data_IF_157821475692
#
_entry.id   IF_157821475692
#
_cell.length_a   1.000
_cell.length_b   1.000
_cell.length_c   1.000
_cell.angle_alpha   90.00
_cell.angle_beta   90.00
_cell.angle_gamma   90.00
#
_symmetry.space_group_name_H-M   'P 1'
#
loop_
_entity.id
_entity.type
_entity.pdbx_description
1 polymer ?
#
# COMPACT_ATOMS: atom_id res chain seq x y z
N UNK A 1 -5.05 -4.23 3.35
CA UNK A 1 -3.61 -3.55 3.33
C UNK A 1 -4.03 -1.96 4.77
N UNK A 2 -3.27 -2.28 5.34
CA UNK A 2 -3.43 -0.60 5.80
C UNK A 2 -2.26 0.92 5.58
N UNK A 3 -2.84 1.66 5.14
CA UNK A 3 -2.08 3.26 4.62
C UNK A 3 -0.56 3.15 5.63
N UNK A 4 -0.42 2.69 7.22
CA UNK A 4 0.21 2.50 8.29
C UNK A 4 1.31 2.33 7.61
N UNK A 5 1.49 1.15 6.91
CA UNK A 5 2.80 0.29 5.99
C UNK A 5 3.26 1.57 5.48
N UNK A 6 2.78 1.87 4.34
CA UNK A 6 3.97 3.07 3.53
C UNK A 6 3.74 4.48 4.37
N UNK A 7 3.07 4.72 5.27
CA UNK A 7 3.52 6.32 6.30
C UNK A 7 4.69 5.79 6.98
N UNK A 8 5.30 4.56 7.62
CA UNK A 8 6.12 3.97 8.11
C UNK A 8 7.54 4.12 7.26
N UNK A 9 7.08 3.42 6.15
CA UNK A 9 8.52 3.06 4.91
C UNK A 9 8.47 4.50 4.21
N UNK A 10 8.00 5.74 4.37
CA UNK A 10 8.13 7.00 3.85
C UNK A 10 8.67 7.36 4.70
N UNK A 11 8.48 7.52 6.43
CA UNK A 11 9.54 8.46 7.29
C UNK A 11 10.44 7.71 7.70
N UNK A 12 10.64 6.64 7.43
CA UNK A 12 12.45 5.54 7.36
C UNK A 12 12.85 6.13 6.25
N UNK A 13 12.36 6.47 5.16
CA UNK A 13 13.39 6.97 3.45
C UNK A 13 13.56 8.99 3.38
N UNK A 14 12.64 9.33 3.85
CA UNK A 14 12.47 10.84 3.51
C UNK A 14 12.47 11.34 5.48
N UNK A 15 13.18 10.95 6.23
CA UNK A 15 13.18 11.53 7.94
C UNK A 15 12.92 12.84 7.68
N UNK A 16 13.76 13.87 6.66
CA UNK A 16 13.47 15.26 7.21
C UNK A 16 12.47 15.51 6.46
N UNK A 17 11.51 15.00 5.56
CA UNK A 17 10.25 15.23 4.88
C UNK A 17 8.92 14.63 5.44
N UNK A 18 8.14 15.54 6.31
CA UNK A 18 7.11 15.15 6.82
C UNK A 18 6.37 14.81 6.06
N UNK A 19 5.47 13.42 6.16
CA UNK A 19 3.98 13.39 5.63
C UNK A 19 2.85 13.86 6.78
N UNK A 20 2.02 14.32 5.88
CA UNK A 20 1.16 14.79 6.48
C UNK A 20 -0.44 14.32 6.11
N UNK A 21 -1.52 13.51 7.22
CA UNK A 21 -2.05 12.64 6.75
C UNK A 21 -3.36 13.71 7.11
N UNK A 22 -4.36 13.74 6.17
CA UNK A 22 -5.29 14.46 6.22
C UNK A 22 -7.26 13.03 6.22
N UNK A 23 -7.13 13.28 7.00
CA UNK A 23 -8.92 12.11 6.78
C UNK A 23 -9.94 12.72 6.27
N UNK A 24 -10.82 12.23 5.00
CA UNK A 24 -11.83 12.90 4.63
C UNK A 24 -12.22 11.87 4.51
N UNK A 25 -13.79 12.64 4.27
CA UNK A 25 -15.10 10.87 4.14
C UNK A 25 -14.26 10.93 2.73
N UNK A 26 -15.30 9.65 1.90
CA UNK A 26 -14.88 9.38 0.66
C UNK A 26 -15.58 10.10 -0.10
N UNK A 27 -16.84 11.11 -0.09
CA UNK A 27 -17.43 11.97 -1.07
C UNK A 27 -16.72 13.01 -1.44
N UNK A 28 -15.74 13.53 -0.13
CA UNK A 28 -14.71 14.57 -0.09
C UNK A 28 -13.48 14.21 -1.14
N UNK A 29 -13.01 12.88 -1.24
CA UNK A 29 -11.35 12.59 -1.55
C UNK A 29 -11.48 13.69 -3.03
N UNK A 30 -11.94 13.22 -3.77
CA UNK A 30 -11.61 13.74 -5.41
C UNK A 30 -11.84 15.47 -4.90
N UNK A 31 -12.49 16.30 -4.60
CA UNK A 31 -12.52 17.04 -4.05
C UNK A 31 -11.20 17.73 -3.82
N UNK A 32 -10.95 17.45 -2.43
CA UNK A 32 -9.41 17.60 -1.65
C UNK A 32 -8.37 17.75 -2.78
N UNK A 33 -8.27 16.92 -3.73
CA UNK A 33 -7.13 16.44 -4.57
C UNK A 33 -6.99 17.38 -5.61
N UNK A 34 -8.37 17.88 -6.48
CA UNK A 34 -8.83 18.90 -7.37
C UNK A 34 -8.31 20.18 -6.57
N UNK A 35 -8.92 20.41 -5.58
CA UNK A 35 -8.07 21.86 -4.80
C UNK A 35 -7.17 21.91 -4.67
N UNK A 36 -6.00 21.19 -4.61
CA UNK A 36 -5.28 20.91 -4.21
C UNK A 36 -5.08 20.95 -2.64
N UNK A 37 -5.78 20.73 -2.02
CA UNK A 37 -5.91 20.45 -0.15
C UNK A 37 -4.96 18.88 -0.37
N UNK A 38 -4.30 18.33 -0.97
CA UNK A 38 -3.64 16.85 -0.73
C UNK A 38 -2.97 16.44 -2.43
N UNK A 39 -1.41 15.99 -2.19
CA UNK A 39 -0.75 15.91 -2.98
C UNK A 39 -1.17 14.61 -3.70
N UNK A 40 -1.72 13.57 -2.93
CA UNK A 40 -1.94 12.18 -3.24
C UNK A 40 -3.06 11.77 -2.26
N UNK A 41 -4.02 11.19 -2.53
CA UNK A 41 -5.35 10.67 -1.52
C UNK A 41 -5.41 8.66 -2.32
N UNK A 42 -5.76 8.02 -0.99
CA UNK A 42 -6.35 7.19 -1.40
C UNK A 42 -8.22 6.83 -1.75
N UNK A 43 -8.42 6.65 -3.07
CA UNK A 43 -9.54 7.04 -3.36
C UNK A 43 -10.12 5.56 -3.72
N UNK A 44 -11.69 5.39 -3.99
CA UNK A 44 -11.72 4.17 -4.64
C UNK A 44 -12.36 4.72 -5.86
N UNK A 45 -12.06 3.62 -6.98
CA UNK A 45 -12.57 3.56 -8.06
C UNK A 45 -14.30 3.47 -8.60
N UNK A 46 -14.38 3.93 -9.85
CA UNK A 46 -13.71 4.90 -10.57
C UNK A 46 -13.10 5.93 -10.52
N UNK A 47 -12.02 6.24 -11.00
CA UNK A 47 -11.56 7.29 -11.30
C UNK A 47 -11.68 8.61 -12.60
N UNK A 48 -12.26 9.48 -12.30
CA UNK A 48 -11.88 10.16 -14.01
C UNK A 48 -10.46 10.30 -14.37
N UNK A 49 -10.03 9.53 -15.30
CA UNK A 49 -9.03 9.95 -15.82
C UNK A 49 -8.52 10.90 -16.54
N UNK A 50 -9.29 12.03 -16.79
CA UNK A 50 -9.08 13.07 -17.75
C UNK A 50 -7.97 14.34 -16.70
N UNK A 51 -8.15 14.46 -15.31
CA UNK A 51 -7.50 15.28 -14.80
C UNK A 51 -6.44 14.65 -13.27
N UNK A 52 -7.18 13.58 -13.22
CA UNK A 52 -6.35 12.41 -11.94
C UNK A 52 -5.63 11.01 -12.23
N UNK A 53 -4.21 10.99 -12.33
CA UNK A 53 -3.50 9.81 -12.82
C UNK A 53 -4.27 8.87 -11.28
N UNK A 54 -4.21 7.71 -11.12
CA UNK A 54 -4.78 6.01 -10.52
C UNK A 54 -3.95 5.34 -10.56
N UNK A 55 -3.49 4.68 -9.14
CA UNK A 55 -3.10 2.97 -9.65
C UNK A 55 -3.44 2.58 -8.52
N UNK A 56 -4.15 1.49 -9.28
CA UNK A 56 -4.96 0.57 -8.28
C UNK A 56 -3.96 -0.37 -7.14
N UNK A 57 -4.67 -0.34 -5.96
CA UNK A 57 -3.77 -0.88 -5.03
C UNK A 57 -4.44 -2.23 -4.53
N UNK A 58 -5.64 -2.35 -3.96
CA UNK A 58 -6.48 -3.59 -3.53
C UNK A 58 -7.76 -3.55 -3.16
N UNK A 59 -8.63 -4.84 -3.55
CA UNK A 59 -9.69 -4.42 -3.91
C UNK A 59 -10.30 -5.10 -1.74
N UNK A 60 -11.29 -4.51 -1.76
CA UNK A 60 -12.03 -4.73 -0.23
C UNK A 60 -13.85 -5.48 -0.58
N UNK A 61 -13.54 -6.17 0.42
CA UNK A 61 -15.19 -6.97 0.41
C UNK A 61 -16.26 -6.05 0.45
N UNK A 62 -17.10 -6.08 0.14
CA UNK A 62 -18.43 -5.57 0.75
C UNK A 62 -19.39 -6.11 1.57
N UNK A 63 -19.70 -5.75 2.34
CA UNK A 63 -20.31 -6.01 4.15
C UNK A 63 -21.28 -5.26 4.01
N UNK A 64 -22.69 -6.28 4.61
CA UNK A 64 -23.98 -5.81 4.93
C UNK A 64 -23.55 -5.35 6.54
N UNK A 65 -23.98 -4.08 6.99
CA UNK A 65 -24.23 -3.32 8.32
C UNK A 65 -25.72 -3.36 8.67
N UNK A 66 -25.84 -4.06 10.21
CA UNK A 66 -27.21 -4.57 10.28
C UNK A 66 -26.83 -4.57 12.07
N UNK A 67 -28.23 -4.56 12.51
CA UNK A 67 -28.55 -4.56 14.24
C UNK A 67 -27.81 -6.29 14.24
N UNK A 68 -27.67 -6.20 15.94
CA UNK A 68 -27.18 -7.35 16.07
C UNK A 68 -28.66 -8.53 16.37
N UNK A 69 -29.81 -7.78 16.60
CA UNK A 69 -30.36 -8.75 16.30
C UNK A 69 -31.36 -9.04 15.26
N UNK A 70 -30.99 -8.48 14.08
CA UNK A 70 -31.20 -8.83 12.66
C UNK A 70 -31.59 -10.69 12.40
N UNK A 71 -32.30 -10.83 11.43
CA UNK A 71 -32.19 -12.33 11.14
C UNK A 71 -30.86 -12.41 10.38
N UNK A 72 -30.76 -11.83 9.70
CA UNK A 72 -29.19 -11.42 8.93
C UNK A 72 -27.90 -12.15 10.07
N UNK A 73 -27.43 -11.43 10.81
CA UNK A 73 -27.09 -11.85 12.13
C UNK A 73 -26.76 -13.08 12.30
N UNK A 74 -27.58 -13.93 11.57
CA UNK A 74 -27.67 -15.73 12.24
C UNK A 74 -26.69 -16.38 11.29
N UNK A 75 -26.09 -15.72 10.21
CA UNK A 75 -25.43 -16.89 9.29
C UNK A 75 -24.34 -15.67 8.97
N UNK A 76 -23.58 -16.27 8.38
CA UNK A 76 -22.07 -16.04 8.38
C UNK A 76 -21.78 -15.20 6.88
N UNK A 77 -22.09 -15.52 6.05
CA UNK A 77 -22.26 -14.58 4.42
C UNK A 77 -24.08 -14.41 4.34
N UNK A 78 -24.33 -13.41 2.91
CA UNK A 78 -25.42 -13.18 2.50
C UNK A 78 -25.16 -12.96 1.09
N UNK A 79 -26.28 -13.12 0.22
CA UNK A 79 -26.61 -12.50 -1.25
C UNK A 79 -26.87 -11.59 -0.99
N UNK A 80 -27.30 -10.60 -2.15
CA UNK A 80 -27.95 -9.71 -2.43
C UNK A 80 -29.92 -9.69 -2.85
N UNK A 81 -29.95 -11.26 -2.87
CA UNK A 81 -31.01 -11.63 -2.96
C UNK A 81 -31.94 -11.79 -1.47
N UNK A 82 -30.63 -12.38 -0.77
CA UNK A 82 -31.14 -12.75 1.29
C UNK A 82 -31.68 -10.85 1.15
N UNK A 83 -31.19 -10.14 0.77
CA UNK A 83 -31.55 -8.52 1.34
C UNK A 83 -32.71 -7.99 0.30
N UNK A 84 -33.62 -8.81 -0.29
CA UNK A 84 -34.03 -8.32 -1.61
C UNK A 84 -35.92 -7.41 -0.80
N UNK A 85 -36.44 -7.93 0.18
CA UNK A 85 -37.25 -7.96 1.20
C UNK A 85 -36.89 -6.83 2.25
N UNK A 86 -35.57 -6.60 2.13
CA UNK A 86 -34.95 -5.25 3.13
C UNK A 86 -35.04 -3.99 2.83
N UNK A 87 -35.06 -3.29 3.75
CA UNK A 87 -34.95 -1.84 3.52
C UNK A 87 -33.82 -2.06 3.59
N UNK A 88 -33.02 -1.20 2.31
CA UNK A 88 -31.41 -0.97 1.98
C UNK A 88 -31.20 0.55 2.00
N UNK A 89 -30.75 0.97 2.58
CA UNK A 89 -29.78 2.33 2.98
C UNK A 89 -28.93 2.94 1.61
N UNK A 90 -29.18 3.78 0.55
CA UNK A 90 -28.09 4.36 -0.22
C UNK A 90 -27.77 5.40 0.30
N UNK A 91 -26.84 5.96 1.13
CA UNK A 91 -26.26 6.94 1.23
C UNK A 91 -26.09 8.10 -0.02
N UNK A 92 -26.09 9.74 -0.16
CA UNK A 92 -25.26 10.35 -1.58
C UNK A 92 -23.53 10.33 -1.42
N UNK A 93 -23.51 9.82 -0.63
CA UNK A 93 -21.65 9.62 -0.31
C UNK A 93 -21.34 8.15 -0.61
N UNK A 94 -22.49 7.32 -1.14
CA UNK A 94 -22.06 5.73 -1.53
C UNK A 94 -20.57 5.68 -2.96
N UNK A 95 -19.82 4.45 -2.09
CA UNK A 95 -18.73 4.75 -3.07
C UNK A 95 -18.82 2.77 -3.83
N UNK A 96 -19.83 2.52 -3.66
CA UNK A 96 -20.11 0.71 -3.96
C UNK A 96 -20.88 1.06 -5.96
N UNK A 97 -19.96 0.68 -6.70
CA UNK A 97 -20.81 0.79 -8.23
C UNK A 97 -21.35 -0.54 -8.58
N UNK A 98 -22.59 -0.09 -8.07
CA UNK A 98 -23.86 -0.46 -8.31
C UNK A 98 -24.77 -0.60 -9.60
N UNK A 99 -24.97 -1.83 -10.56
CA UNK A 99 -25.74 -1.73 -11.13
C UNK A 99 -26.95 -1.78 -11.11
N UNK A 100 -27.31 -2.59 -10.20
CA UNK A 100 -29.05 -2.40 -9.39
C UNK A 100 -28.34 -2.27 -7.55
N UNK A 101 -29.03 -1.40 -7.00
CA UNK A 101 -28.93 -1.96 -5.60
C UNK A 101 -29.83 -2.62 -5.31
N UNK A 102 -29.40 -3.72 -4.29
CA UNK A 102 -30.17 -4.47 -3.75
C UNK A 102 -31.86 -3.77 -2.36
N UNK A 103 -32.27 -4.87 -2.27
CA UNK A 103 -33.65 -4.14 -1.34
C UNK A 103 -34.61 -3.91 -1.76
N UNK A 104 -35.11 -2.72 -0.74
CA UNK A 104 -36.16 -1.88 -0.91
C UNK A 104 -35.76 -0.79 -0.69
N UNK A 105 -35.45 0.46 -1.77
CA UNK A 105 -35.15 1.73 -1.60
C UNK A 105 -35.83 2.77 -0.10
N UNK A 106 -35.09 2.82 0.61
CA UNK A 106 -35.62 3.72 1.87
C UNK A 106 -36.12 4.98 1.00
N UNK A 107 -37.31 5.51 1.44
CA UNK A 107 -37.95 6.89 1.50
C UNK A 107 -37.12 8.61 1.12
N UNK A 108 -36.20 8.11 1.72
CA UNK A 108 -34.97 9.29 1.59
C UNK A 108 -33.51 8.58 1.57
N UNK A 109 -32.70 9.45 1.17
CA UNK A 109 -31.42 9.13 0.92
C UNK A 109 -30.52 9.70 2.16
N UNK A 110 -30.21 8.92 2.97
CA UNK A 110 -29.02 10.17 3.86
C UNK A 110 -28.20 10.72 3.54
N UNK A 111 -27.79 11.64 3.60
CA UNK A 111 -26.79 12.44 2.95
C UNK A 111 -25.17 12.08 3.13
N UNK A 112 -24.72 11.22 4.03
CA UNK A 112 -23.81 10.07 4.60
C UNK A 112 -23.74 8.97 4.85
N UNK A 113 -22.43 8.59 4.86
CA UNK A 113 -22.81 7.16 5.16
C UNK A 113 -22.53 7.06 6.93
N UNK A 114 -22.30 8.27 7.26
CA UNK A 114 -22.31 8.09 8.84
C UNK A 114 -23.76 8.52 9.16
N UNK A 115 -24.73 9.14 8.63
CA UNK A 115 -25.90 9.09 8.91
C UNK A 115 -26.68 7.78 8.45
N UNK A 116 -25.89 7.12 7.21
CA UNK A 116 -26.89 5.89 7.03
C UNK A 116 -26.53 4.99 8.29
N UNK A 117 -25.53 4.61 9.01
CA UNK A 117 -24.95 4.40 9.54
C UNK A 117 -25.69 4.49 11.00
N UNK A 118 -26.25 5.71 11.81
CA UNK A 118 -27.26 5.83 12.53
C UNK A 118 -29.09 5.22 12.29
N UNK A 119 -28.94 5.16 10.77
CA UNK A 119 -30.40 4.61 10.73
C UNK A 119 -30.11 3.59 11.00
N UNK A 120 -29.29 2.88 10.45
CA UNK A 120 -29.43 1.02 10.92
C UNK A 120 -29.26 0.86 12.51
N UNK A 121 -28.81 1.58 12.77
CA UNK A 121 -28.57 1.34 14.36
C UNK A 121 -29.92 1.49 15.09
N UNK A 122 -30.57 2.59 14.29
CA UNK A 122 -32.02 2.20 15.00
C UNK A 122 -33.03 1.64 14.42
N UNK A 123 -32.35 0.79 13.54
CA UNK A 123 -33.41 -0.62 12.64
C UNK A 123 -34.30 0.26 11.69
N UNK A 124 -33.91 0.85 11.20
CA UNK A 124 -34.46 1.52 10.02
C UNK A 124 -34.12 0.96 8.53
N UNK A 125 -33.29 0.11 8.28
CA UNK A 125 -32.96 -0.06 7.46
C UNK A 125 -31.25 -1.04 7.85
N UNK A 126 -30.70 -1.91 6.59
CA UNK A 126 -29.29 -1.90 6.71
C UNK A 126 -28.84 -1.15 5.60
N UNK A 127 -27.23 -1.14 5.47
CA UNK A 127 -26.47 -0.77 4.94
C UNK A 127 -25.70 -1.38 3.99
N UNK A 128 -24.94 -1.62 3.16
CA UNK A 128 -24.08 -1.82 2.16
C UNK A 128 -22.97 -1.19 2.25
N UNK A 129 -21.38 -1.31 2.66
CA UNK A 129 -20.44 -0.53 2.56
C UNK A 129 -19.47 -1.45 2.49
N UNK A 130 -18.07 -1.04 1.70
CA UNK A 130 -16.63 -1.95 1.82
C UNK A 130 -16.39 -2.04 3.26
N UNK A 131 -15.83 -3.25 3.70
CA UNK A 131 -15.50 -3.33 5.31
C UNK A 131 -14.82 -2.57 6.05
N UNK A 132 -13.84 -1.50 5.11
CA UNK A 132 -13.33 -0.80 6.02
C UNK A 132 -14.22 0.53 6.61
N UNK A 133 -15.27 0.27 5.92
CA UNK A 133 -16.24 1.95 6.24
C UNK A 133 -16.98 1.27 7.59
N UNK A 134 -17.26 -0.09 7.75
CA UNK A 134 -18.08 -1.10 8.31
C UNK A 134 -17.42 -0.84 9.74
N UNK A 135 -16.20 -1.02 9.65
CA UNK A 135 -14.82 -0.61 10.99
C UNK A 135 -14.72 0.06 11.25
N UNK A 136 -14.64 1.35 10.13
CA UNK A 136 -14.69 2.67 11.14
C UNK A 136 -15.59 3.06 11.90
N UNK A 137 -16.92 2.70 11.61
CA UNK A 137 -17.82 3.29 11.81
C UNK A 137 -18.96 1.89 12.94
N UNK A 138 -17.56 1.50 13.02
CA UNK A 138 -18.09 -0.02 14.39
C UNK A 138 -18.28 0.56 15.98
N UNK A 139 -19.77 -0.26 15.83
CA UNK A 139 -20.19 0.10 17.03
C UNK A 139 -20.62 -1.32 18.25
N UNK A 140 -21.06 -1.16 19.25
CA UNK A 140 -21.50 -1.95 19.96
C UNK A 140 -22.81 -3.09 19.78
N UNK A 141 -23.66 -2.23 19.15
CA UNK A 141 -24.85 -2.83 18.92
C UNK A 141 -24.97 -3.22 17.22
N UNK A 142 -24.56 -2.51 16.39
CA UNK A 142 -24.10 -2.96 15.09
C UNK A 142 -23.27 -4.60 14.95
N UNK A 143 -23.19 -5.31 13.90
CA UNK A 143 -22.35 -5.99 13.64
C UNK A 143 -22.31 -6.42 11.95
N UNK A 144 -21.79 -6.75 10.91
CA UNK A 144 -21.96 -6.85 9.55
C UNK A 144 -21.72 -8.35 9.17
N UNK A 145 -21.96 -8.69 7.62
CA UNK A 145 -21.85 -10.16 7.33
C UNK A 145 -21.43 -9.34 5.62
N UNK A 146 -20.32 -10.37 5.27
CA UNK A 146 -20.04 -10.51 3.61
C UNK A 146 -21.19 -10.75 2.83
N UNK A 147 -21.53 -9.79 1.79
CA UNK A 147 -22.27 -10.18 0.37
C UNK A 147 -21.25 -10.48 -0.68
N UNK A 148 -22.11 -12.12 -0.91
CA UNK A 148 -20.94 -12.77 -2.35
C UNK A 148 -20.86 -12.54 -3.48
N UNK A 149 -22.14 -11.66 -3.55
CA UNK A 149 -22.31 -11.06 -5.33
C UNK A 149 -22.81 -9.94 -5.22
N UNK A 150 -22.06 -9.23 -4.13
CA UNK A 150 -22.36 -7.22 -4.14
C UNK A 150 -20.74 -7.29 -5.29
N UNK A 151 -20.76 -5.73 -5.31
CA UNK A 151 -19.75 -5.32 -6.49
C UNK A 151 -18.77 -4.77 -5.22
N UNK A 152 -17.60 -5.91 -5.52
CA UNK A 152 -16.07 -5.54 -4.70
C UNK A 152 -15.66 -3.88 -4.60
N UNK A 153 -15.17 -3.14 -4.02
CA UNK A 153 -14.68 -2.02 -3.66
C UNK A 153 -13.21 -1.82 -3.77
N UNK A 154 -12.86 -1.16 -5.36
CA UNK A 154 -11.28 -1.03 -5.23
C UNK A 154 -10.84 0.26 -4.63
N UNK A 155 -9.84 0.12 -4.32
CA UNK A 155 -9.01 1.29 -3.77
C UNK A 155 -7.90 1.44 -4.23
N UNK A 156 -7.42 2.83 -4.68
CA UNK A 156 -5.96 3.33 -5.10
C UNK A 156 -6.01 4.46 -4.86
N UNK A 157 -4.51 4.68 -5.39
CA UNK A 157 -3.56 5.65 -4.95
C UNK A 157 -4.09 6.78 -6.46
N UNK A 158 -4.59 8.02 -6.04
CA UNK A 158 -4.58 8.29 -7.01
C UNK A 158 -3.59 10.04 -6.35
N UNK A 159 -3.83 11.02 -7.45
CA UNK A 159 -3.21 11.96 -7.65
C UNK A 159 -3.05 13.21 -8.54
N UNK A 160 -3.31 14.08 -8.72
CA UNK A 160 -3.33 15.40 -10.08
C UNK A 160 -2.44 15.12 -11.20
N UNK A 161 -2.89 15.02 -12.55
CA UNK A 161 -2.07 14.48 -13.26
C UNK A 161 -0.93 15.81 -13.80
N UNK A 162 -1.31 16.65 -13.39
CA UNK A 162 -0.65 17.93 -13.70
C UNK A 162 0.41 18.04 -12.41
N UNK A 163 0.10 17.62 -11.41
CA UNK A 163 0.86 17.64 -10.16
C UNK A 163 1.24 16.83 -9.58
N UNK A 164 2.09 16.05 -10.84
CA UNK A 164 3.42 14.60 -10.50
C UNK A 164 4.87 14.93 -10.19
N UNK A 165 4.68 15.28 -9.06
CA UNK A 165 6.04 15.99 -8.32
C UNK A 165 6.70 14.54 -8.09
N UNK A 166 8.52 15.08 -8.00
CA UNK A 166 9.68 14.14 -7.57
C UNK A 166 8.99 13.37 -6.22
N UNK A 167 8.09 14.20 -5.05
CA UNK A 167 7.86 13.43 -4.33
C UNK A 167 6.71 12.14 -4.24
N UNK A 168 5.75 12.82 -5.38
CA UNK A 168 4.28 12.36 -5.29
C UNK A 168 5.15 10.79 -6.40
N UNK A 169 5.93 10.50 -6.57
CA UNK A 169 6.87 9.53 -7.53
C UNK A 169 7.34 8.74 -6.71
N UNK A 170 8.03 9.58 -5.82
CA UNK A 170 8.52 8.79 -4.50
C UNK A 170 7.62 7.75 -3.46
N UNK A 171 6.69 8.46 -3.53
CA UNK A 171 5.58 7.61 -2.79
C UNK A 171 4.83 6.94 -3.40
N UNK A 172 4.44 7.06 -4.73
CA UNK A 172 4.09 5.92 -5.66
C UNK A 172 5.15 4.55 -5.43
N UNK A 173 6.37 4.94 -5.69
CA UNK A 173 7.23 4.32 -5.58
C UNK A 173 7.30 3.30 -4.03
N UNK A 174 7.02 3.73 -3.02
CA UNK A 174 7.05 3.33 -1.75
C UNK A 174 5.98 2.49 -1.76
N UNK A 175 4.55 2.51 -2.21
CA UNK A 175 3.30 1.86 -2.29
C UNK A 175 3.71 0.73 -3.39
N UNK A 176 4.13 1.14 -4.80
CA UNK A 176 4.31 -0.15 -5.82
C UNK A 176 5.61 -1.13 -4.47
N UNK A 177 6.09 -1.19 -3.89
CA UNK A 177 7.29 -1.75 -3.37
C UNK A 177 8.60 -1.46 -3.79
N UNK A 178 8.62 -0.93 -4.59
CA UNK A 178 10.34 -0.37 -4.76
C UNK A 178 11.06 -0.33 -3.50
N UNK A 179 12.17 -0.88 -3.68
CA UNK A 179 13.56 -0.89 -2.77
C UNK A 179 14.04 -0.05 -2.83
N UNK A 180 14.84 0.77 -2.07
CA UNK A 180 15.63 2.25 -1.73
C UNK A 180 16.70 1.95 -2.62
N UNK A 181 17.22 0.57 -3.01
CA UNK A 181 18.26 0.10 -4.49
C UNK A 181 17.39 0.55 -6.02
N UNK A 182 16.66 0.58 -6.02
CA UNK A 182 15.72 0.38 -7.18
C UNK A 182 16.04 1.95 -8.17
N UNK A 183 17.77 1.73 -9.03
CA UNK A 183 17.85 2.97 -9.34
C UNK A 183 16.95 3.38 -10.33
N UNK A 184 15.67 3.33 -10.93
CA UNK A 184 14.93 3.64 -11.94
C UNK A 184 14.74 4.93 -12.13
N UNK A 185 14.44 5.41 -10.82
CA UNK A 185 13.91 6.91 -10.57
C UNK A 185 15.22 8.26 -10.28
N UNK A 186 15.82 7.92 -10.23
CA UNK A 186 16.88 9.10 -9.40
C UNK A 186 17.90 9.46 -10.82
N UNK A 187 17.49 10.35 -10.89
CA UNK A 187 18.64 11.87 -11.95
C UNK A 187 19.81 11.45 -10.91
N UNK A 188 21.25 11.18 -11.60
CA UNK A 188 22.46 11.88 -10.42
C UNK A 188 22.02 13.09 -10.66
N UNK A 189 21.90 14.11 -9.83
CA UNK A 189 22.85 14.91 -9.58
C UNK A 189 24.44 14.98 -10.23
N UNK A 190 24.50 16.14 -11.40
CA UNK A 190 25.85 16.13 -12.38
C UNK A 190 27.15 15.92 -11.30
N UNK A 191 27.51 15.19 -11.66
CA UNK A 191 29.12 14.22 -10.91
C UNK A 191 29.80 15.71 -11.33
N UNK A 192 29.79 16.26 -10.31
CA UNK A 192 31.05 17.62 -10.64
C UNK A 192 32.80 16.97 -10.97
N UNK A 193 33.18 17.04 -12.41
CA UNK A 193 33.94 16.78 -12.29
C UNK A 193 35.09 17.31 -11.86
N UNK A 194 35.64 16.17 -10.38
CA UNK A 194 37.19 16.25 -10.27
C UNK A 194 38.18 16.42 -11.31
N UNK A 195 39.02 17.72 -11.40
CA UNK A 195 40.14 17.96 -12.23
C UNK A 195 41.54 16.62 -12.22
N UNK A 196 42.14 16.56 -13.21
CA UNK A 196 42.76 15.01 -12.94
C UNK A 196 43.82 15.42 -12.19
N UNK A 197 43.88 14.90 -11.03
CA UNK A 197 45.55 14.74 -10.11
C UNK A 197 47.01 15.09 -11.25
N UNK A 198 47.34 16.02 -10.71
CA UNK A 198 49.19 15.77 -11.18
C UNK A 198 49.99 15.17 -11.04
N UNK A 199 50.54 14.26 -11.77
CA UNK A 199 51.30 12.95 -11.77
C UNK A 199 52.92 14.12 -11.21
N UNK A 200 52.87 13.53 -9.66
CA UNK A 200 54.08 13.73 -9.11
C UNK A 200 55.48 12.92 -9.73
N UNK A 201 56.38 13.15 -9.88
CA UNK A 201 57.70 12.84 -10.61
C UNK A 201 58.40 11.69 -9.38
N UNK A 202 59.19 10.86 -9.98
CA UNK A 202 60.09 9.63 -9.44
C UNK A 202 60.63 9.71 -8.31
N UNK A 203 61.00 8.24 -7.89
CA UNK A 203 62.27 8.21 -7.62
C UNK A 203 62.60 6.31 -7.45
N UNK A 204 63.78 6.01 -8.56
CA UNK A 204 64.17 5.12 -8.94
C UNK A 204 64.46 3.96 -7.75
N UNK A 205 64.30 2.73 -8.27
CA UNK A 205 65.01 1.54 -7.38
C UNK A 205 65.10 -0.25 -7.84
N UNK A 206 66.24 0.26 -8.51
CA UNK A 206 67.22 -1.57 -8.68
C UNK A 206 66.19 -2.48 -9.05
N UNK A 207 66.65 -3.30 -9.98
CA UNK A 207 66.56 -4.79 -10.62
C UNK A 207 67.71 -6.03 -9.42
N UNK A 208 67.03 -6.96 -8.94
CA UNK A 208 68.43 -7.73 -9.30
C UNK A 208 67.71 -8.84 -10.25
N UNK A 209 68.93 -9.46 -10.74
CA UNK A 209 68.85 -10.06 -11.96
C UNK A 209 68.03 -12.17 -11.60
N UNK A 210 68.02 -12.75 -12.48
CA UNK A 210 67.36 -14.38 -12.28
C UNK A 210 68.39 -15.12 -12.13
N UNK A 211 68.75 -16.30 -11.35
CA UNK A 211 69.82 -17.19 -11.41
C UNK A 211 68.70 -18.42 -10.56
N UNK A 212 69.17 -19.84 -11.78
CA UNK A 212 68.56 -20.80 -11.66
C UNK A 212 69.61 -21.96 -10.89
N UNK A 213 69.56 -22.58 -10.18
CA UNK A 213 70.75 -23.55 -9.58
C UNK A 213 70.08 -24.63 -8.84
N UNK A 214 69.96 -26.04 -8.64
CA UNK A 214 70.59 -27.47 -8.54
C UNK A 214 70.26 -27.92 -7.17
N UNK A 215 69.90 -29.22 -7.15
CA UNK A 215 69.97 -30.52 -5.70
C UNK A 215 71.08 -30.42 -5.45
N UNK A 216 71.41 -30.97 -4.35
CA UNK A 216 71.39 -32.25 -3.89
C UNK A 216 71.34 -32.27 -2.17
N UNK A 217 71.44 -33.85 -1.77
CA UNK A 217 70.85 -34.14 -0.39
C UNK A 217 72.23 -33.67 0.92
N UNK A 218 71.91 -34.51 1.72
CA UNK A 218 72.41 -35.70 2.73
C UNK A 218 71.40 -35.29 4.07
N UNK A 219 71.79 -35.67 5.07
CA UNK A 219 71.52 -37.24 5.98
C UNK A 219 71.75 -37.11 7.02
N UNK A 220 70.50 -38.01 7.69
CA UNK A 220 70.34 -38.15 9.12
C UNK A 220 69.45 -38.16 10.31
N UNK A 221 69.12 -38.56 11.30
CA UNK A 221 69.40 -40.46 11.07
C UNK A 221 67.75 -41.06 11.96
N UNK A 222 67.88 -41.98 12.20
CA UNK A 222 66.78 -43.34 12.59
C UNK A 222 66.74 -43.63 14.31
N UNK A 223 66.18 -44.26 14.38
CA UNK A 223 64.82 -45.18 14.63
C UNK A 223 64.17 -45.30 15.56
N UNK A 224 62.46 -45.12 15.22
CA UNK A 224 61.35 -46.31 16.35
C UNK A 224 60.71 -46.97 15.79
N UNK A 225 60.33 -47.97 16.65
CA UNK A 225 59.72 -49.51 16.50
C UNK A 225 58.46 -49.36 16.57
N UNK A 226 57.32 -50.53 16.08
CA UNK A 226 56.31 -50.44 15.12
C UNK A 226 55.61 -51.31 16.16
N UNK A 227 53.78 -51.34 16.07
CA UNK A 227 52.64 -52.57 16.31
C UNK A 227 51.58 -51.52 16.41
N UNK A 228 50.17 -52.13 14.93
CA UNK A 228 50.08 -53.36 14.87
C UNK A 228 48.56 -53.05 14.73
N UNK A 229 47.95 -53.62 13.76
CA UNK A 229 46.56 -53.46 13.17
C UNK A 229 45.82 -53.53 15.04
N UNK A 230 44.50 -53.51 14.81
CA UNK A 230 42.89 -54.32 14.27
C UNK A 230 42.30 -53.32 13.64
#
# INVERSE_FOLDING_TARGET
MTPTKWVRIWNERLPDIPLTLLQVTAGEAFGVLRDGGADAGFVRLPVDDTDLSAIPLYTETTVVVIPKDHVVAAVDEVTTEDLADEVVLHPLDDTLDWERPPGEPAFERPATTADAIELVAAGIGLLLVPQSLARLHHRKDLTYRPVTDAPESRVALSWPQDATTDLVEDFIGIVRGRTVNSSRGRAKPPEEKQPPKAKRPAAPRRQPTTARGQRNAKSGGRPGKPRRRS
#
